data_IF_174106226313
#
_entry.id   IF_174106226313
#
_cell.length_a   1.000
_cell.length_b   1.000
_cell.length_c   1.000
_cell.angle_alpha   90.00
_cell.angle_beta   90.00
_cell.angle_gamma   90.00
#
_symmetry.space_group_name_H-M   'P 1'
#
loop_
_entity.id
_entity.type
_entity.pdbx_description
1 polymer ?
#
# COMPACT_ATOMS: atom_id res chain seq x y z
N UNK A 1 39.02 14.27 14.37
CA UNK A 1 38.21 14.92 14.53
C UNK A 1 37.85 14.95 12.70
N UNK A 2 36.67 14.04 12.35
CA UNK A 2 36.69 13.38 10.59
C UNK A 2 35.25 14.66 10.28
N UNK A 3 35.64 15.25 9.26
CA UNK A 3 34.72 15.48 8.26
C UNK A 3 34.58 14.89 7.36
N UNK A 4 34.04 13.97 7.23
CA UNK A 4 33.42 13.50 6.02
C UNK A 4 31.83 14.18 5.11
N UNK A 5 32.05 15.19 4.64
CA UNK A 5 31.48 15.93 3.49
C UNK A 5 31.17 15.14 2.17
N UNK A 6 29.87 14.69 2.20
CA UNK A 6 29.76 14.16 1.39
C UNK A 6 29.23 15.05 0.53
N UNK A 7 30.27 15.15 -1.13
CA UNK A 7 30.45 16.14 -1.77
C UNK A 7 29.22 16.04 -3.11
N UNK A 8 28.41 16.22 -2.60
CA UNK A 8 27.08 16.29 -3.66
C UNK A 8 27.15 17.16 -4.72
N UNK A 9 28.13 17.39 -5.60
CA UNK A 9 28.48 18.10 -6.67
C UNK A 9 26.89 17.98 -7.94
N UNK A 10 26.35 19.56 -7.22
CA UNK A 10 25.22 19.70 -8.20
C UNK A 10 25.48 19.94 -9.20
N UNK A 11 25.83 19.24 -10.42
CA UNK A 11 25.35 19.46 -11.99
C UNK A 11 23.94 19.34 -11.92
N UNK A 12 23.25 20.11 -12.50
CA UNK A 12 21.48 20.79 -12.70
C UNK A 12 21.31 19.64 -14.14
N UNK A 13 21.04 18.35 -14.19
CA UNK A 13 20.66 17.89 -14.62
C UNK A 13 19.35 18.76 -15.44
N UNK A 14 19.42 18.61 -16.70
CA UNK A 14 18.01 19.60 -17.16
C UNK A 14 17.24 18.95 -16.52
N UNK A 15 15.71 19.23 -16.95
CA UNK A 15 14.69 18.75 -16.29
C UNK A 15 14.11 17.60 -17.33
N UNK A 16 14.78 15.96 -17.39
CA UNK A 16 13.96 15.36 -18.06
C UNK A 16 12.98 15.00 -17.73
N UNK A 17 12.35 15.30 -18.98
CA UNK A 17 10.96 15.09 -18.40
C UNK A 17 10.29 13.11 -19.13
N UNK A 18 10.42 12.36 -17.93
CA UNK A 18 10.53 10.96 -17.88
C UNK A 18 8.62 11.15 -18.02
N UNK A 19 8.91 10.20 -18.82
CA UNK A 19 7.19 9.84 -19.24
C UNK A 19 6.68 8.36 -18.52
N UNK A 20 5.84 8.05 -18.68
CA UNK A 20 5.32 6.39 -18.16
C UNK A 20 5.24 5.15 -19.16
N UNK A 21 5.09 4.01 -18.36
CA UNK A 21 5.28 3.11 -19.46
C UNK A 21 3.54 2.82 -20.20
N UNK A 22 2.32 3.35 -19.20
CA UNK A 22 1.40 3.33 -19.85
C UNK A 22 1.34 3.88 -21.82
N UNK A 23 2.49 5.10 -22.24
CA UNK A 23 2.21 5.46 -23.27
C UNK A 23 3.22 4.17 -24.21
N UNK A 24 3.35 3.39 -23.75
CA UNK A 24 4.25 2.05 -24.50
C UNK A 24 3.70 1.52 -25.47
N UNK A 25 4.14 1.31 -26.81
CA UNK A 25 3.55 0.37 -27.58
C UNK A 25 2.51 0.63 -28.34
N UNK A 26 2.27 1.86 -28.27
CA UNK A 26 1.17 2.91 -29.29
C UNK A 26 1.85 2.94 -31.01
N UNK A 27 3.16 3.22 -31.12
CA UNK A 27 3.71 3.62 -32.35
C UNK A 27 4.05 2.26 -32.85
N UNK A 28 4.64 2.64 -34.22
CA UNK A 28 4.79 1.75 -35.25
C UNK A 28 6.45 1.01 -34.74
N UNK A 29 6.62 -0.18 -34.41
CA UNK A 29 7.36 -1.23 -34.37
C UNK A 29 8.71 -0.31 -35.55
N UNK A 30 9.72 0.46 -34.98
CA UNK A 30 11.13 0.63 -36.42
C UNK A 30 12.14 -0.55 -35.90
N UNK A 31 12.40 -1.24 -36.99
CA UNK A 31 13.25 -2.29 -36.72
C UNK A 31 14.63 -1.35 -37.00
N UNK A 32 15.93 -2.26 -36.70
CA UNK A 32 17.16 -1.06 -36.78
C UNK A 32 17.64 -1.02 -38.06
N UNK A 33 17.71 0.43 -38.36
CA UNK A 33 18.50 1.24 -39.40
C UNK A 33 19.75 1.62 -38.86
N UNK A 34 20.51 2.43 -40.29
CA UNK A 34 22.17 2.91 -40.35
C UNK A 34 22.53 3.74 -38.86
N UNK A 35 21.45 4.41 -38.58
CA UNK A 35 21.52 5.22 -37.27
C UNK A 35 20.92 4.50 -35.89
N UNK A 36 21.79 4.67 -34.77
CA UNK A 36 21.99 4.38 -33.32
C UNK A 36 20.79 4.99 -33.08
N UNK A 37 19.40 4.44 -32.36
CA UNK A 37 18.41 5.19 -32.05
C UNK A 37 18.30 5.21 -30.40
N UNK A 38 18.01 5.99 -29.54
CA UNK A 38 17.90 6.03 -28.03
C UNK A 38 16.36 6.28 -27.52
N UNK A 39 16.10 4.95 -26.81
CA UNK A 39 14.57 5.42 -26.05
C UNK A 39 14.77 6.10 -24.81
N UNK A 40 13.78 6.96 -24.74
CA UNK A 40 13.27 7.40 -23.68
C UNK A 40 13.48 6.93 -22.36
N UNK A 41 13.88 7.25 -21.03
CA UNK A 41 13.82 7.00 -20.01
C UNK A 41 12.44 7.08 -19.60
N UNK A 42 11.57 5.63 -18.65
CA UNK A 42 10.49 5.64 -18.49
C UNK A 42 10.41 4.87 -16.90
N UNK A 43 9.34 5.65 -16.08
CA UNK A 43 8.88 5.18 -15.46
C UNK A 43 7.28 4.38 -15.26
N UNK A 44 7.25 3.02 -14.83
CA UNK A 44 6.12 2.19 -14.63
C UNK A 44 5.01 3.17 -14.49
N UNK A 45 4.75 3.22 -13.03
CA UNK A 45 3.93 4.65 -12.35
C UNK A 45 4.61 4.91 -11.34
N UNK A 46 4.21 6.00 -10.46
CA UNK A 46 4.45 6.50 -9.51
C UNK A 46 3.91 6.24 -8.28
N UNK A 47 4.89 6.24 -7.11
CA UNK A 47 3.99 5.95 -5.75
C UNK A 47 3.60 7.38 -5.10
N UNK A 48 1.56 7.14 -5.06
CA UNK A 48 1.13 8.60 -4.74
C UNK A 48 1.81 8.85 -2.97
N UNK A 49 1.48 10.42 -2.71
CA UNK A 49 1.84 10.64 -1.82
C UNK A 49 0.92 9.76 -0.54
N UNK A 50 1.50 9.39 0.57
CA UNK A 50 0.97 8.74 1.63
C UNK A 50 0.46 9.45 3.14
N UNK A 51 -0.94 9.97 3.30
CA UNK A 51 -1.18 10.81 4.91
C UNK A 51 -1.07 9.82 5.59
N UNK A 52 -0.48 9.79 6.33
CA UNK A 52 -0.50 9.33 7.82
C UNK A 52 -1.34 9.69 8.36
N UNK A 53 -2.23 8.61 8.88
CA UNK A 53 -3.57 9.10 10.34
C UNK A 53 -2.87 9.99 11.10
N UNK A 54 -4.08 10.62 11.92
CA UNK A 54 -3.85 11.57 13.25
C UNK A 54 -4.26 10.24 14.59
N UNK A 55 -3.28 10.62 15.70
CA UNK A 55 -3.48 9.62 16.86
C UNK A 55 -4.89 10.05 17.19
N UNK A 56 -6.07 10.14 16.58
CA UNK A 56 -7.33 10.65 16.58
C UNK A 56 -7.95 9.42 16.68
N UNK A 57 -7.95 8.40 15.84
CA UNK A 57 -8.23 6.96 15.12
C UNK A 57 -8.10 6.22 16.65
N UNK A 58 -6.91 5.80 17.25
CA UNK A 58 -6.14 5.49 18.44
C UNK A 58 -7.51 5.45 19.38
N UNK A 59 -7.44 7.33 19.86
CA UNK A 59 -7.84 7.82 20.83
C UNK A 59 -9.56 7.49 20.94
N UNK A 60 -9.84 7.41 19.61
CA UNK A 60 -11.52 6.82 19.54
C UNK A 60 -11.43 5.39 19.51
N UNK A 61 -11.14 4.68 18.94
CA UNK A 61 -11.18 3.51 18.46
C UNK A 61 -11.12 2.28 19.76
N UNK A 62 -9.42 2.80 20.18
CA UNK A 62 -8.80 2.09 20.83
C UNK A 62 -7.91 0.31 20.51
N UNK A 63 -7.32 -0.26 21.17
CA UNK A 63 -6.08 -1.10 20.66
C UNK A 63 -7.34 -2.13 20.37
N UNK A 64 -8.15 -2.30 21.26
CA UNK A 64 -9.14 -3.77 20.91
C UNK A 64 -10.00 -4.13 19.69
N UNK A 65 -10.63 -3.09 19.05
CA UNK A 65 -11.50 -2.58 18.10
C UNK A 65 -10.29 -2.70 16.76
N UNK A 66 -9.37 -2.16 17.34
CA UNK A 66 -7.99 -2.55 15.99
C UNK A 66 -7.86 -3.85 15.82
N UNK A 67 -7.73 -4.51 16.38
CA UNK A 67 -6.98 -5.71 16.68
C UNK A 67 -8.47 -6.98 16.32
N UNK A 68 -9.91 -6.16 16.39
CA UNK A 68 -10.85 -6.80 16.11
C UNK A 68 -10.94 -6.75 14.29
N UNK A 69 -10.81 -4.97 14.09
CA UNK A 69 -10.96 -4.68 12.92
C UNK A 69 -9.80 -5.77 11.97
N UNK A 70 -8.54 -5.81 12.22
CA UNK A 70 -7.65 -6.35 11.72
C UNK A 70 -7.54 -7.84 11.61
N UNK A 71 -8.24 -9.30 12.40
CA UNK A 71 -8.58 -10.23 12.89
C UNK A 71 -9.48 -10.23 11.67
N UNK A 72 -10.72 -9.44 11.56
CA UNK A 72 -11.95 -9.57 10.65
C UNK A 72 -11.68 -9.88 8.99
N UNK A 73 -10.73 -8.36 9.12
CA UNK A 73 -10.21 -8.10 7.42
C UNK A 73 -9.50 -9.05 6.97
N UNK A 74 -8.18 -10.10 7.89
CA UNK A 74 -7.84 -10.94 7.80
C UNK A 74 -8.57 -12.34 7.52
N UNK A 75 -9.58 -12.69 8.06
CA UNK A 75 -10.83 -13.70 7.84
C UNK A 75 -11.29 -13.47 6.17
N UNK A 76 -11.71 -12.35 6.49
CA UNK A 76 -12.20 -12.39 5.08
C UNK A 76 -11.44 -12.44 4.07
N UNK A 77 -10.03 -11.75 3.95
CA UNK A 77 -9.00 -12.34 3.07
C UNK A 77 -8.48 -13.42 2.86
N UNK A 78 -8.62 -14.87 3.80
CA UNK A 78 -8.37 -15.69 3.96
C UNK A 78 -9.38 -16.60 3.13
N UNK A 79 -11.10 -16.51 3.31
CA UNK A 79 -11.94 -16.90 2.64
C UNK A 79 -12.16 -15.99 1.05
N UNK A 80 -11.00 -15.38 0.11
CA UNK A 80 -11.02 -14.62 -0.64
C UNK A 80 -10.22 -15.20 -2.20
N UNK A 81 -10.54 -14.65 -3.09
CA UNK A 81 -9.20 -15.07 -4.12
C UNK A 81 -7.60 -15.16 -3.68
N UNK A 82 -7.42 -14.03 -2.66
CA UNK A 82 -5.99 -14.20 -2.46
C UNK A 82 -5.78 -14.55 -1.23
N UNK A 83 -6.53 -15.82 -1.05
CA UNK A 83 -6.38 -17.00 0.70
C UNK A 83 -5.51 -17.91 0.24
N UNK A 84 -5.16 -17.81 -0.22
CA UNK A 84 -3.96 -18.69 -0.32
C UNK A 84 -2.23 -18.21 -0.11
N UNK A 85 -2.38 -17.05 -0.33
CA UNK A 85 -0.80 -16.10 0.50
C UNK A 85 -1.29 -16.09 2.01
N UNK A 86 -1.94 -16.27 2.59
CA UNK A 86 -2.70 -16.51 4.16
C UNK A 86 -2.36 -18.04 4.53
N UNK A 87 -1.69 -17.78 5.57
CA UNK A 87 -1.42 -19.47 6.29
C UNK A 87 -2.69 -20.37 6.36
N UNK A 88 -3.03 -21.57 6.37
CA UNK A 88 -3.78 -22.52 6.43
C UNK A 88 -3.73 -23.14 7.72
N UNK A 89 -2.86 -22.91 8.60
CA UNK A 89 -2.95 -23.35 9.98
C UNK A 89 -3.36 -22.22 10.86
N UNK A 90 -4.22 -22.48 12.02
CA UNK A 90 -4.81 -21.89 12.76
C UNK A 90 -3.78 -20.17 13.68
N UNK A 91 -3.07 -21.05 14.10
CA UNK A 91 -2.16 -20.67 14.80
C UNK A 91 -0.89 -19.44 14.18
N UNK A 92 -0.55 -20.17 13.04
CA UNK A 92 0.19 -19.32 11.96
C UNK A 92 -0.41 -18.28 11.43
N UNK A 93 -1.73 -17.90 11.38
CA UNK A 93 -2.52 -17.21 10.74
C UNK A 93 -3.04 -16.12 12.41
N UNK A 94 -3.25 -16.59 13.15
CA UNK A 94 -3.40 -15.62 14.36
C UNK A 94 -2.05 -14.65 14.91
N UNK A 95 -0.93 -15.69 14.57
CA UNK A 95 0.23 -14.57 14.93
C UNK A 95 0.72 -13.97 13.70
N UNK A 96 0.46 -14.24 12.90
CA UNK A 96 0.39 -13.05 11.31
C UNK A 96 -0.74 -11.89 11.27
N UNK A 97 -1.92 -11.89 11.83
CA UNK A 97 -2.81 -10.87 12.21
C UNK A 97 -2.31 -10.52 13.74
N UNK A 98 -2.07 -10.66 14.67
CA UNK A 98 -1.82 -9.97 15.59
C UNK A 98 -0.40 -9.13 15.26
N UNK A 99 0.52 -9.31 14.16
CA UNK A 99 1.54 -8.78 14.31
C UNK A 99 0.95 -7.63 12.90
N UNK A 100 0.02 -8.20 12.09
CA UNK A 100 -0.16 -7.04 11.68
C UNK A 100 -1.38 -5.90 12.87
N UNK A 101 -1.69 -6.01 13.27
CA UNK A 101 -2.69 -5.36 14.69
C UNK A 101 -1.72 -4.63 15.00
N UNK A 102 -0.59 -5.31 15.85
CA UNK A 102 0.47 -4.05 16.09
C UNK A 102 0.79 -2.79 15.60
N UNK A 103 0.86 -3.39 14.43
CA UNK A 103 1.56 -2.50 13.32
C UNK A 103 0.60 -1.24 13.25
N UNK A 104 -1.02 -2.03 12.95
CA UNK A 104 -1.98 -0.73 12.94
C UNK A 104 -2.17 0.56 13.70
N UNK A 105 -1.76 -0.45 15.42
CA UNK A 105 -1.94 -0.10 16.69
C UNK A 105 -0.78 1.21 16.72
N UNK A 106 0.18 0.99 16.58
CA UNK A 106 1.85 1.68 16.21
C UNK A 106 1.02 3.27 15.13
N UNK A 107 1.16 2.35 14.10
CA UNK A 107 0.47 3.70 12.94
C UNK A 107 -0.40 4.51 13.63
N UNK A 108 -1.53 4.07 14.21
CA UNK A 108 -2.70 5.03 14.21
C UNK A 108 -2.59 5.51 15.96
N UNK A 109 -1.44 5.77 16.48
CA UNK A 109 -0.64 6.24 17.59
C UNK A 109 -1.16 5.57 18.83
N UNK A 110 -1.02 4.50 18.97
CA UNK A 110 -1.14 3.72 20.18
C UNK A 110 0.04 3.46 20.84
N UNK A 111 1.16 4.17 20.66
CA UNK A 111 2.35 3.55 21.17
C UNK A 111 3.16 2.22 20.44
N UNK A 112 4.13 2.51 21.14
CA UNK A 112 5.31 1.57 20.56
C UNK A 112 5.16 -0.34 20.84
N UNK A 113 4.37 -0.37 20.13
CA UNK A 113 4.01 -1.94 20.34
C UNK A 113 4.42 -3.41 19.35
N UNK A 114 4.45 -2.24 17.83
CA UNK A 114 4.89 -3.25 17.07
C UNK A 114 6.62 -3.13 16.77
N UNK A 115 6.97 -1.70 17.02
CA UNK A 115 8.64 -1.77 16.31
C UNK A 115 9.94 -2.20 17.70
N UNK A 116 9.69 -2.33 18.79
CA UNK A 116 10.27 -3.19 19.45
C UNK A 116 10.28 -4.60 19.30
N UNK A 117 9.16 -4.91 19.04
CA UNK A 117 8.97 -6.53 18.52
C UNK A 117 9.64 -6.97 17.07
N UNK A 118 9.24 -6.26 16.14
CA UNK A 118 9.08 -6.28 14.52
C UNK A 118 10.67 -5.79 14.45
N UNK A 119 10.89 -4.42 15.05
CA UNK A 119 11.83 -3.47 14.22
C UNK A 119 11.02 -2.20 13.21
N UNK A 120 11.82 -1.72 12.63
CA UNK A 120 10.88 -1.12 11.23
C UNK A 120 10.25 -1.31 10.15
N UNK A 121 8.81 -1.09 10.53
CA UNK A 121 8.26 -1.37 9.66
C UNK A 121 8.77 -1.73 8.03
N UNK A 122 8.87 -1.39 7.18
CA UNK A 122 10.26 -1.61 6.08
C UNK A 122 8.91 -2.68 4.97
N UNK A 123 7.90 -1.83 4.66
CA UNK A 123 6.21 -2.91 4.78
C UNK A 123 6.72 -3.31 3.21
N UNK A 124 6.95 -2.55 2.19
CA UNK A 124 6.80 -3.22 0.66
C UNK A 124 8.55 -4.30 0.90
N UNK A 125 9.41 -4.13 1.34
CA UNK A 125 10.09 -5.00 1.76
C UNK A 125 9.66 -6.54 2.11
N UNK A 126 9.60 -6.16 3.21
CA UNK A 126 8.80 -7.19 3.86
C UNK A 126 7.45 -7.96 3.58
N UNK A 127 7.01 -7.31 2.04
CA UNK A 127 5.82 -7.88 1.38
C UNK A 127 6.35 -8.77 -0.03
N UNK A 128 7.44 -8.33 -0.44
CA UNK A 128 8.19 -9.34 -1.40
C UNK A 128 8.18 -10.35 -1.58
N UNK A 129 7.82 -10.97 -0.18
CA UNK A 129 7.86 -12.86 -0.39
C UNK A 129 6.63 -13.05 -0.60
N UNK A 130 5.29 -12.69 -1.34
CA UNK A 130 4.56 -12.75 -1.99
C UNK A 130 4.43 -12.11 -3.49
N UNK A 131 3.68 -12.91 -4.03
CA UNK A 131 3.02 -12.28 -5.05
C UNK A 131 1.72 -11.11 -4.70
N UNK A 132 2.01 -9.61 -5.01
CA UNK A 132 0.93 -8.78 -4.79
C UNK A 132 0.35 -8.44 -6.43
N UNK A 133 -0.23 -8.65 -7.13
CA UNK A 133 -1.01 -8.00 -8.55
C UNK A 133 -1.40 -6.93 -7.96
N UNK A 134 -1.97 -6.39 -9.17
CA UNK A 134 -2.89 -4.94 -8.98
C UNK A 134 -4.19 -5.51 -8.65
N UNK A 135 -4.86 -6.72 -8.75
CA UNK A 135 -5.85 -7.27 -8.56
C UNK A 135 -6.44 -8.07 -7.13
N UNK A 136 -4.84 -8.17 -6.54
CA UNK A 136 -4.91 -8.90 -5.29
C UNK A 136 -5.08 -7.26 -3.83
N UNK A 137 -4.47 -6.40 -4.83
CA UNK A 137 -4.60 -4.72 -3.84
C UNK A 137 -5.90 -4.49 -4.27
N UNK A 138 -6.35 -4.96 -5.11
CA UNK A 138 -7.94 -4.53 -4.84
C UNK A 138 -9.27 -5.29 -4.40
N UNK A 139 -8.99 -6.41 -4.18
CA UNK A 139 -9.55 -7.77 -3.20
C UNK A 139 -9.12 -7.31 -1.84
N UNK A 140 -7.87 -6.91 -1.47
CA UNK A 140 -7.27 -6.42 -0.10
C UNK A 140 -7.86 -4.95 0.81
N UNK A 141 -8.52 -4.24 -0.29
CA UNK A 141 -9.49 -3.19 0.12
C UNK A 141 -10.85 -3.17 0.20
N UNK A 142 -11.68 -3.97 -1.22
CA UNK A 142 -12.84 -4.31 -0.82
C UNK A 142 -12.70 -5.04 0.33
N UNK A 143 -12.12 -5.77 1.00
CA UNK A 143 -12.15 -6.35 2.21
C UNK A 143 -12.42 -5.48 3.16
N UNK A 144 -11.47 -4.65 3.32
CA UNK A 144 -10.88 -3.78 4.26
C UNK A 144 -12.23 -2.71 4.26
N UNK A 145 -12.85 -2.44 3.28
CA UNK A 145 -14.55 -1.60 2.89
C UNK A 145 -15.46 -2.29 3.49
N UNK A 146 -15.36 -3.51 3.90
CA UNK A 146 -16.32 -4.62 3.94
C UNK A 146 -16.01 -4.54 5.48
N UNK A 147 -14.89 -5.18 5.90
CA UNK A 147 -14.56 -4.57 7.44
C UNK A 147 -14.76 -3.49 8.26
N UNK A 148 -14.98 -2.18 7.42
CA UNK A 148 -15.02 -1.39 7.92
C UNK A 148 -16.57 -0.88 8.61
N UNK A 149 -17.48 -1.77 7.57
CA UNK A 149 -18.33 -1.15 7.69
C UNK A 149 -19.47 -2.72 8.57
N UNK A 150 -18.79 -3.47 8.48
CA UNK A 150 -19.09 -4.77 9.74
C UNK A 150 -19.07 -4.44 10.76
N UNK A 151 -17.62 -4.50 11.35
CA UNK A 151 -17.08 -3.54 12.48
C UNK A 151 -17.78 -2.61 13.33
N UNK A 152 -18.68 -1.93 12.47
CA UNK A 152 -19.28 -0.44 12.90
C UNK A 152 -18.03 0.88 13.10
N UNK A 153 -17.12 0.71 12.16
CA UNK A 153 -15.92 1.92 12.37
C UNK A 153 -16.40 2.71 12.65
N UNK A 154 -16.09 4.11 13.27
CA UNK A 154 -16.62 5.24 13.69
C UNK A 154 -16.50 6.38 12.42
N UNK A 155 -17.77 6.48 11.40
CA UNK A 155 -17.78 7.19 10.30
C UNK A 155 -17.05 8.31 9.92
N UNK A 156 -16.81 9.35 11.26
CA UNK A 156 -16.49 10.19 11.49
C UNK A 156 -14.07 10.00 11.12
N UNK A 157 -13.96 8.42 11.09
CA UNK A 157 -12.68 8.64 11.08
C UNK A 157 -12.71 7.48 9.95
N UNK A 158 -13.25 6.90 8.94
CA UNK A 158 -13.34 6.23 7.81
C UNK A 158 -12.64 6.79 7.04
N UNK A 159 -13.08 8.22 6.66
CA UNK A 159 -12.21 9.33 5.54
C UNK A 159 -10.33 8.78 5.60
N UNK A 160 -10.15 9.43 6.65
CA UNK A 160 -8.48 9.45 7.45
C UNK A 160 -7.91 7.93 7.19
N UNK A 161 -8.79 7.04 7.69
CA UNK A 161 -8.26 5.50 7.67
C UNK A 161 -7.93 5.46 6.28
N UNK A 162 -9.01 5.62 5.55
CA UNK A 162 -9.19 4.99 4.09
C UNK A 162 -7.95 5.70 2.80
N UNK A 163 -7.81 6.90 3.47
CA UNK A 163 -6.89 7.99 2.25
C UNK A 163 -5.43 7.67 2.84
N UNK A 164 -5.20 7.13 3.56
CA UNK A 164 -4.08 6.47 4.80
C UNK A 164 -3.92 4.38 3.37
N UNK A 165 -5.02 3.85 4.26
CA UNK A 165 -4.25 2.80 3.37
C UNK A 165 -4.63 2.41 1.75
N UNK A 166 -5.56 3.52 1.28
CA UNK A 166 -5.70 3.28 -0.32
C UNK A 166 -4.01 3.25 -1.00
N UNK A 167 -3.59 4.72 -0.96
CA UNK A 167 -2.28 4.98 -1.50
C UNK A 167 -1.17 4.08 -0.78
N UNK A 168 -1.40 3.70 0.08
CA UNK A 168 -0.14 3.02 1.28
C UNK A 168 -0.01 1.52 0.61
N UNK A 169 -1.29 0.83 -0.17
CA UNK A 169 -1.70 -0.60 -0.34
C UNK A 169 -0.87 -0.22 -1.64
N UNK A 170 -0.60 0.68 -2.68
CA UNK A 170 -0.32 0.81 -4.17
C UNK A 170 1.15 0.34 -3.46
N UNK A 171 1.76 0.83 -2.96
CA UNK A 171 3.34 0.79 -2.55
C UNK A 171 3.60 -1.12 -2.08
N UNK A 172 2.40 -1.44 -2.24
CA UNK A 172 2.96 -3.16 -1.98
C UNK A 172 3.00 -4.28 -3.17
N UNK A 173 2.40 -3.48 -4.16
CA UNK A 173 2.45 -4.20 -5.49
C UNK A 173 3.74 -4.06 -6.06
N UNK A 174 4.21 -5.58 -6.32
CA UNK A 174 5.17 -6.36 -6.81
C UNK A 174 5.06 -7.15 -8.17
N UNK A 175 4.27 -7.55 -8.65
CA UNK A 175 3.49 -7.98 -9.48
C UNK A 175 3.08 -7.53 -10.28
N UNK A 176 3.78 -6.62 -11.43
CA UNK A 176 3.03 -5.66 -12.68
C UNK A 176 2.07 -6.58 -13.43
N UNK A 177 0.92 -6.62 -14.18
CA UNK A 177 0.12 -7.57 -15.23
C UNK A 177 -0.45 -6.77 -15.81
N UNK A 178 -0.35 -5.18 -16.17
CA UNK A 178 -0.78 -3.85 -16.96
C UNK A 178 0.25 -2.96 -16.83
N UNK A 179 0.56 -2.31 -17.87
CA UNK A 179 1.01 -0.75 -18.19
C UNK A 179 0.42 0.16 -17.42
N UNK A 180 -1.16 -0.04 -17.24
CA UNK A 180 -1.55 0.87 -16.85
C UNK A 180 -1.32 0.98 -15.21
N UNK A 181 -1.54 2.62 -14.43
CA UNK A 181 -0.84 2.99 -13.35
C UNK A 181 -2.27 2.44 -12.25
N UNK A 182 -2.25 1.34 -11.13
CA UNK A 182 -2.83 1.10 -9.98
C UNK A 182 -3.85 2.10 -9.91
N UNK A 183 -5.61 1.29 -9.96
CA UNK A 183 -6.24 2.44 -9.85
C UNK A 183 -6.67 2.87 -8.56
N UNK A 184 -7.13 4.28 -8.60
CA UNK A 184 -7.43 5.01 -7.44
C UNK A 184 -8.75 5.05 -7.00
N UNK A 185 -8.67 4.52 -5.42
CA UNK A 185 -10.65 4.34 -4.93
C UNK A 185 -10.27 5.59 -3.76
N UNK A 186 -10.62 6.78 -4.27
CA UNK A 186 -11.10 7.68 -3.74
C UNK A 186 -12.14 8.10 -2.49
N UNK A 187 -11.91 7.72 -1.42
CA UNK A 187 -13.05 8.15 -0.26
C UNK A 187 -14.47 8.71 -0.79
N UNK A 188 -14.51 9.70 -1.96
CA UNK A 188 -15.44 10.28 -2.49
C UNK A 188 -16.24 8.91 -2.88
N UNK A 189 -15.75 7.99 -3.85
CA UNK A 189 -16.52 6.95 -4.52
C UNK A 189 -17.05 6.13 -3.77
N UNK A 190 -16.36 5.92 -2.55
CA UNK A 190 -17.29 5.09 -1.29
C UNK A 190 -18.06 5.20 -0.46
N UNK A 191 -18.17 6.68 -0.24
CA UNK A 191 -18.43 7.10 1.21
C UNK A 191 -19.94 6.78 1.26
N UNK A 192 -20.62 6.66 0.02
CA UNK A 192 -22.07 6.14 -0.08
C UNK A 192 -22.52 4.86 0.49
N UNK A 193 -21.60 4.43 0.54
CA UNK A 193 -21.81 2.40 1.52
C UNK A 193 -21.88 2.58 2.38
N UNK A 194 -21.23 4.03 3.39
CA UNK A 194 -21.00 4.03 4.57
C UNK A 194 -21.91 5.03 5.00
N UNK A 195 -22.90 5.32 3.97
CA UNK A 195 -24.51 6.19 4.31
C UNK A 195 -23.78 7.44 5.11
N UNK A 196 -22.63 7.67 3.96
CA UNK A 196 -21.79 9.54 3.82
C UNK A 196 -21.88 10.08 2.75
#
# INVERSE_FOLDING_TARGET
>A
MSEFGCGCNNKSIGEQKISTFAACGQGKFHPAGDDVRVADAKIDFVYPEVLFPSKRIYSIVGANKIREMVFYHHTLLRASAVGSLFPKDEEMFKIGTEKTAEFFIEALGGGEVYTPKHGHPALRMRHFAFTIDENARVIWLMMYKKTLKDVNFPKELIEEFWNWIEPLSIRMINRRTTAEPPQRYHFSYIKSEFGL
#
